data_IF_933242463365
#
_entry.id   IF_933242463365
#
_cell.length_a   1.000
_cell.length_b   1.000
_cell.length_c   1.000
_cell.angle_alpha   90.00
_cell.angle_beta   90.00
_cell.angle_gamma   90.00
#
_symmetry.space_group_name_H-M   'P 1'
#
loop_
_entity.id
_entity.type
_entity.pdbx_description
1 polymer ?
#
# COMPACT_ATOMS: atom_id res chain seq x y z
N UNK A 1 15.52 21.69 4.93
CA UNK A 1 14.45 20.27 5.16
C UNK A 1 15.14 18.65 4.10
N UNK A 2 15.63 18.10 4.18
CA UNK A 2 16.59 17.11 3.31
C UNK A 2 15.85 16.59 2.32
N UNK A 3 14.47 16.17 2.63
CA UNK A 3 12.86 15.53 1.42
C UNK A 3 12.84 16.48 0.96
N UNK A 4 12.75 18.17 1.27
CA UNK A 4 12.58 19.36 0.16
C UNK A 4 13.78 19.27 -0.87
N UNK A 5 14.60 19.60 -0.46
CA UNK A 5 16.03 19.89 -1.30
C UNK A 5 15.90 18.40 -2.40
N UNK A 6 16.06 16.89 -1.90
CA UNK A 6 15.46 16.16 -2.69
C UNK A 6 14.22 16.36 -3.64
N UNK A 7 13.13 16.28 -3.78
CA UNK A 7 12.02 16.58 -4.26
C UNK A 7 12.37 18.00 -5.52
N UNK A 8 12.83 18.57 -4.79
CA UNK A 8 13.22 20.06 -5.88
C UNK A 8 14.43 20.15 -6.44
N UNK A 9 15.48 19.29 -6.55
CA UNK A 9 16.55 18.81 -7.62
C UNK A 9 18.10 19.51 -6.74
N UNK A 10 17.94 19.79 -5.73
CA UNK A 10 18.29 20.63 -5.16
C UNK A 10 19.48 20.05 -4.29
N UNK A 11 19.79 18.52 -4.28
CA UNK A 11 20.67 17.72 -3.50
C UNK A 11 22.15 17.72 -4.41
N UNK A 12 23.43 18.08 -3.60
CA UNK A 12 24.63 18.29 -4.26
C UNK A 12 24.95 16.75 -4.85
N UNK A 13 25.88 16.70 -6.13
CA UNK A 13 26.29 15.46 -6.55
C UNK A 13 27.75 15.06 -5.54
N UNK A 14 27.27 14.18 -5.54
CA UNK A 14 28.30 12.93 -4.84
C UNK A 14 29.56 12.89 -5.90
N UNK A 15 30.64 13.26 -5.54
CA UNK A 15 32.04 12.98 -6.18
C UNK A 15 32.29 11.29 -6.20
N UNK A 16 32.43 11.01 -7.19
CA UNK A 16 32.60 9.12 -7.71
C UNK A 16 31.54 8.65 -7.63
N UNK A 17 30.44 9.22 -7.60
CA UNK A 17 29.16 8.38 -7.80
C UNK A 17 28.47 8.73 -9.12
N UNK A 18 27.54 8.25 -9.73
CA UNK A 18 26.72 8.48 -10.66
C UNK A 18 26.10 9.52 -10.20
N UNK A 19 25.55 10.75 -11.43
CA UNK A 19 25.25 11.38 -11.39
C UNK A 19 23.39 11.64 -10.90
N UNK A 20 23.36 10.50 -10.64
CA UNK A 20 21.55 10.20 -10.28
C UNK A 20 21.60 9.52 -8.77
N UNK A 21 23.00 9.55 -8.15
CA UNK A 21 22.92 8.98 -6.74
C UNK A 21 22.41 10.03 -5.58
N UNK A 22 22.43 9.67 -4.61
CA UNK A 22 22.03 10.86 -3.72
C UNK A 22 22.50 9.73 -1.95
N UNK A 23 22.98 10.66 -1.16
CA UNK A 23 23.21 10.34 -0.17
C UNK A 23 22.26 10.55 0.88
N UNK A 24 21.59 9.62 1.74
CA UNK A 24 20.31 9.46 2.86
C UNK A 24 21.13 10.02 3.78
N UNK A 25 20.57 10.88 4.46
CA UNK A 25 21.25 11.04 5.94
C UNK A 25 21.27 9.93 6.97
N UNK A 26 21.79 9.83 7.56
CA UNK A 26 21.73 8.14 8.61
C UNK A 26 20.65 8.68 10.30
N UNK A 27 20.71 10.05 9.98
CA UNK A 27 18.98 10.50 10.65
C UNK A 27 18.39 10.22 10.42
N UNK A 28 17.70 9.70 8.96
CA UNK A 28 16.64 9.12 8.48
C UNK A 28 16.71 7.46 8.20
N UNK A 29 17.48 7.03 8.71
CA UNK A 29 18.27 5.66 8.01
C UNK A 29 17.61 4.67 9.21
N UNK A 30 16.48 3.83 9.25
CA UNK A 30 16.18 2.85 10.25
C UNK A 30 16.47 1.28 9.54
N UNK A 31 17.51 0.79 10.46
CA UNK A 31 18.50 -0.33 10.23
C UNK A 31 17.69 -1.52 10.70
N UNK A 32 17.15 -1.43 11.62
CA UNK A 32 15.97 -2.32 12.04
C UNK A 32 14.45 -2.51 11.44
N UNK A 33 13.64 -3.10 11.95
CA UNK A 33 12.59 -3.70 11.17
C UNK A 33 11.81 -1.98 11.14
N UNK A 34 11.49 -1.97 10.13
CA UNK A 34 10.57 -0.66 9.55
C UNK A 34 9.28 -0.70 10.25
N UNK A 35 8.32 -1.78 10.41
CA UNK A 35 7.27 -1.70 11.33
C UNK A 35 7.79 -1.64 12.69
N UNK A 36 8.28 -2.51 13.30
CA UNK A 36 9.17 -2.25 14.78
C UNK A 36 9.10 -0.54 15.28
N UNK A 37 9.89 0.24 14.05
CA UNK A 37 10.11 0.99 14.21
C UNK A 37 9.36 2.34 14.41
N UNK A 38 8.11 1.93 13.38
CA UNK A 38 6.74 3.16 12.78
C UNK A 38 5.59 2.63 13.83
N UNK A 39 5.27 1.01 14.58
CA UNK A 39 4.12 0.89 14.95
C UNK A 39 4.37 -0.18 16.62
N UNK A 40 5.50 0.04 16.82
CA UNK A 40 6.19 -0.73 18.05
C UNK A 40 5.89 -2.24 17.91
N UNK A 41 6.28 -3.34 19.06
CA UNK A 41 6.33 -4.32 18.98
C UNK A 41 4.80 -5.15 18.40
N UNK A 42 3.69 -4.35 19.46
CA UNK A 42 2.60 -4.35 19.26
C UNK A 42 1.63 -3.46 18.99
N UNK A 43 1.58 -3.58 17.85
CA UNK A 43 -0.12 -2.77 17.03
C UNK A 43 -1.06 -2.47 18.12
N UNK A 44 -1.43 -3.31 18.96
CA UNK A 44 -2.23 -3.82 19.55
C UNK A 44 -2.66 -2.62 20.83
N UNK A 45 -1.77 -2.47 20.84
CA UNK A 45 -1.80 -1.45 22.57
C UNK A 45 -1.74 0.28 22.16
N UNK A 46 -1.91 0.23 20.58
CA UNK A 46 -2.43 1.79 20.01
C UNK A 46 -3.81 1.85 19.73
N UNK A 47 -3.99 2.90 20.10
CA UNK A 47 -5.35 3.73 19.67
C UNK A 47 -5.35 4.23 18.08
N UNK A 48 -6.36 3.57 17.73
CA UNK A 48 -7.22 4.08 16.24
C UNK A 48 -6.26 5.35 15.69
N UNK A 49 -6.49 6.20 16.71
CA UNK A 49 -6.07 7.79 16.52
C UNK A 49 -4.14 7.95 16.20
N UNK A 50 -3.73 7.05 17.09
CA UNK A 50 -2.48 7.00 16.61
C UNK A 50 -1.98 6.52 15.55
N UNK A 51 -2.89 5.35 15.03
CA UNK A 51 -2.39 4.45 14.03
C UNK A 51 -2.69 5.92 12.86
N UNK A 52 -3.42 6.53 12.69
CA UNK A 52 -3.85 6.74 11.71
C UNK A 52 -2.76 8.39 11.41
N UNK A 53 -1.76 8.49 12.32
CA UNK A 53 -1.03 9.67 12.62
C UNK A 53 0.67 8.65 11.63
N UNK A 54 0.19 7.31 11.50
CA UNK A 54 1.31 6.53 11.07
C UNK A 54 1.15 6.31 9.42
N UNK A 55 2.16 6.21 8.79
CA UNK A 55 2.04 5.91 7.31
C UNK A 55 3.61 5.10 6.75
N UNK A 56 3.45 4.13 6.06
CA UNK A 56 4.63 3.16 5.00
C UNK A 56 4.23 4.01 4.04
N UNK A 57 5.33 4.41 2.99
CA UNK A 57 5.06 4.95 1.93
C UNK A 57 6.03 3.81 1.19
N UNK A 58 5.97 3.15 0.00
CA UNK A 58 6.53 2.40 -0.77
C UNK A 58 6.86 2.75 -2.70
N UNK A 59 7.53 2.82 -2.76
CA UNK A 59 7.90 2.91 -4.63
C UNK A 59 6.94 2.60 -5.04
N UNK A 60 6.55 1.86 -4.87
CA UNK A 60 4.58 0.84 -6.25
C UNK A 60 3.55 0.34 -5.31
N UNK A 61 2.89 0.45 -5.90
CA UNK A 61 1.84 0.00 -4.67
C UNK A 61 1.86 -1.81 -4.62
N UNK A 62 2.15 -3.02 -5.49
CA UNK A 62 2.57 -3.47 -5.24
C UNK A 62 3.28 -3.79 -4.19
N UNK A 63 4.48 -3.66 -3.71
CA UNK A 63 4.75 -3.14 -2.86
C UNK A 63 4.33 -3.01 -1.61
N UNK A 64 3.56 -1.92 -1.40
CA UNK A 64 2.50 -1.55 -0.53
C UNK A 64 1.42 -2.22 -0.12
N UNK A 65 0.91 -3.25 -0.84
CA UNK A 65 0.11 -4.31 -0.91
C UNK A 65 0.76 -5.37 0.07
N UNK A 66 2.14 -5.65 -0.78
CA UNK A 66 2.63 -6.75 0.02
C UNK A 66 2.86 -6.63 1.83
N UNK A 67 3.30 -5.11 1.56
CA UNK A 67 4.03 -4.91 3.67
C UNK A 67 2.77 -4.86 3.99
N UNK A 68 1.51 -4.17 3.69
CA UNK A 68 -0.29 -4.10 4.18
C UNK A 68 -0.34 -5.54 5.16
N UNK A 69 0.00 -6.97 4.54
CA UNK A 69 -0.58 -8.44 4.74
C UNK A 69 0.20 -8.45 6.35
N UNK A 70 1.56 -8.46 6.31
CA UNK A 70 1.77 -9.18 8.03
C UNK A 70 1.66 -7.79 8.50
N UNK A 71 1.40 -6.36 8.35
CA UNK A 71 0.80 -5.70 9.17
C UNK A 71 -0.89 -5.71 9.86
N UNK A 72 -1.74 -6.50 9.30
CA UNK A 72 -2.97 -6.67 9.03
C UNK A 72 -3.21 -7.94 10.00
N UNK A 73 -2.24 -8.76 9.95
CA UNK A 73 -1.90 -10.12 10.34
C UNK A 73 -2.14 -9.97 12.09
N UNK A 74 -1.36 -9.08 12.25
CA UNK A 74 -0.81 -9.12 13.62
C UNK A 74 -1.88 -8.18 14.68
N UNK A 75 -2.76 -7.79 13.61
CA UNK A 75 -4.32 -7.00 14.71
C UNK A 75 -4.65 -8.83 15.11
N UNK A 76 -5.16 -8.45 16.46
CA UNK A 76 -5.93 -9.42 17.02
C UNK A 76 -6.88 -10.43 16.26
N UNK A 77 -7.63 -9.21 15.88
CA UNK A 77 -9.24 -9.85 15.56
C UNK A 77 -9.42 -10.83 13.90
N UNK A 78 -10.19 -11.57 14.06
CA UNK A 78 -10.58 -12.42 12.78
C UNK A 78 -10.31 -11.58 11.23
N UNK A 79 -9.58 -12.24 10.20
CA UNK A 79 -10.02 -11.91 9.39
C UNK A 79 -11.42 -11.87 8.31
N UNK A 80 -11.78 -10.79 7.72
CA UNK A 80 -12.83 -10.85 6.96
C UNK A 80 -11.75 -10.55 5.20
N UNK A 81 -12.63 -11.88 4.63
CA UNK A 81 -11.72 -11.39 2.96
C UNK A 81 -12.86 -11.32 2.26
N UNK A 82 -12.72 -10.62 1.49
CA UNK A 82 -13.92 -10.04 0.58
C UNK A 82 -12.84 -10.31 -1.32
N UNK A 83 -13.35 -10.86 -1.87
CA UNK A 83 -13.19 -11.95 -2.89
C UNK A 83 -13.92 -10.64 -4.03
N UNK A 84 -13.08 -10.37 -5.41
CA UNK A 84 -13.55 -9.84 -6.65
C UNK A 84 -14.34 -10.53 -7.75
N UNK A 85 -15.25 -10.41 -8.24
CA UNK A 85 -15.83 -11.29 -9.80
C UNK A 85 -14.28 -12.17 -10.14
N UNK A 86 -14.70 -13.51 -10.60
CA UNK A 86 -14.07 -13.92 -10.68
C UNK A 86 -14.48 -14.83 -12.05
N UNK A 87 -15.24 -13.84 -12.97
CA UNK A 87 -15.71 -13.84 -13.97
C UNK A 87 -15.90 -12.51 -15.10
N UNK A 88 -15.87 -12.75 -16.00
CA UNK A 88 -16.31 -11.39 -17.31
C UNK A 88 -17.46 -11.56 -17.52
N UNK A 89 -17.71 -10.17 -18.39
CA UNK A 89 -19.11 -9.94 -18.84
C UNK A 89 -18.41 -9.89 -20.37
N UNK A 90 -19.07 -11.33 -21.70
CA UNK A 90 -18.84 -10.75 -23.46
C UNK A 90 -19.44 -11.18 -23.88
N UNK A 91 -19.99 -10.56 -24.52
CA UNK A 91 -20.66 -11.03 -25.88
C UNK A 91 -20.09 -12.16 -26.71
N UNK A 92 -18.61 -12.42 -26.91
CA UNK A 92 -18.19 -13.39 -27.84
C UNK A 92 -17.46 -14.60 -26.88
N UNK A 93 -17.58 -15.53 -26.82
CA UNK A 93 -17.46 -17.15 -26.46
C UNK A 93 -15.97 -17.14 -26.05
N UNK A 94 -14.98 -16.69 -27.14
CA UNK A 94 -13.89 -17.17 -27.46
C UNK A 94 -13.27 -16.23 -26.22
N UNK A 95 -13.42 -15.24 -25.64
CA UNK A 95 -13.41 -14.00 -24.63
C UNK A 95 -12.92 -15.03 -23.53
N UNK A 96 -13.92 -15.65 -23.08
CA UNK A 96 -13.55 -16.89 -22.06
C UNK A 96 -12.44 -17.97 -21.91
N UNK A 97 -12.14 -17.98 -22.61
CA UNK A 97 -10.22 -18.86 -22.95
C UNK A 97 -9.03 -17.67 -22.78
N UNK A 98 -9.30 -16.38 -23.33
CA UNK A 98 -8.38 -15.63 -22.99
C UNK A 98 -8.29 -15.01 -21.78
N UNK A 99 -9.31 -15.05 -20.78
CA UNK A 99 -9.79 -14.38 -19.43
C UNK A 99 -9.67 -15.49 -18.63
N UNK A 100 -8.78 -16.55 -18.18
CA UNK A 100 -8.98 -17.36 -16.87
C UNK A 100 -9.23 -16.65 -15.56
N UNK A 101 -9.55 -17.44 -14.67
CA UNK A 101 -10.16 -17.03 -13.48
C UNK A 101 -8.48 -16.40 -12.90
N UNK A 102 -7.62 -17.06 -12.66
CA UNK A 102 -6.17 -17.22 -12.46
C UNK A 102 -5.25 -16.02 -12.76
N UNK A 103 -5.72 -15.37 -14.23
CA UNK A 103 -5.83 -13.98 -14.77
C UNK A 103 -6.00 -13.13 -13.98
N UNK A 104 -7.81 -13.19 -13.87
CA UNK A 104 -8.27 -12.01 -13.12
C UNK A 104 -8.07 -11.96 -11.47
N UNK A 105 -7.61 -13.25 -11.07
CA UNK A 105 -7.33 -13.09 -9.73
C UNK A 105 -6.01 -11.94 -9.48
N UNK A 106 -5.24 -12.08 -10.38
CA UNK A 106 -4.24 -11.38 -10.43
C UNK A 106 -3.91 -9.82 -10.70
N UNK A 107 -5.67 -9.39 -11.44
CA UNK A 107 -5.17 -7.83 -11.80
C UNK A 107 -5.49 -6.97 -10.56
N UNK A 108 -4.50 -5.96 -10.41
CA UNK A 108 -4.48 -4.98 -10.04
C UNK A 108 -4.65 -3.61 -9.76
N UNK A 109 -5.75 -3.68 -11.26
CA UNK A 109 -5.84 -2.10 -11.65
C UNK A 109 -5.59 -0.75 -10.82
N UNK A 110 -5.42 0.16 -11.51
CA UNK A 110 -5.80 1.41 -10.15
C UNK A 110 -6.73 1.96 -9.54
N UNK A 111 -6.93 2.03 -8.61
CA UNK A 111 -8.54 2.92 -8.06
C UNK A 111 -9.21 1.36 -8.40
N UNK A 112 -8.75 0.28 -7.91
CA UNK A 112 -9.00 -1.06 -7.73
C UNK A 112 -8.54 -2.02 -6.32
N UNK A 113 -9.54 -2.16 -5.66
CA UNK A 113 -8.67 -3.22 -4.35
C UNK A 113 -8.03 -4.83 -5.14
N UNK A 114 -7.29 -5.24 -4.79
CA UNK A 114 -6.95 -6.71 -4.87
C UNK A 114 -8.01 -7.33 -4.64
N UNK A 115 -8.01 -8.76 -5.72
CA UNK A 115 -8.50 -9.98 -5.95
C UNK A 115 -9.65 -10.27 -4.60
N UNK A 116 -8.58 -10.74 -3.54
CA UNK A 116 -8.90 -11.10 -2.25
C UNK A 116 -8.48 -9.64 -1.31
N UNK A 117 -9.68 -9.19 -1.00
CA UNK A 117 -9.00 -7.66 0.10
C UNK A 117 -9.27 -8.28 1.57
N UNK A 118 -8.46 -8.53 2.17
CA UNK A 118 -8.47 -8.73 3.67
C UNK A 118 -8.44 -7.76 4.42
N UNK A 119 -9.31 -7.63 5.53
CA UNK A 119 -9.73 -7.12 6.73
C UNK A 119 -9.92 -7.67 7.76
N UNK A 120 -9.25 -6.51 9.14
CA UNK A 120 -9.74 -7.10 10.05
C UNK A 120 -10.00 -6.11 10.84
N UNK A 121 -10.90 -5.85 12.25
CA UNK A 121 -11.67 -4.40 12.92
C UNK A 121 -10.10 -4.09 13.19
N UNK A 122 -10.32 -2.58 13.49
CA UNK A 122 -8.94 -1.75 13.83
C UNK A 122 -8.08 -1.93 12.41
N UNK A 123 -8.06 -2.02 11.37
CA UNK A 123 -7.40 -1.72 10.33
C UNK A 123 -7.60 -0.15 10.20
N UNK A 124 -6.26 0.42 9.24
CA UNK A 124 -7.05 2.06 8.84
C UNK A 124 -7.23 1.29 7.03
N UNK A 125 -8.01 1.65 6.73
CA UNK A 125 -8.45 2.04 5.30
C UNK A 125 -8.72 3.05 4.24
N UNK A 126 -8.19 3.35 3.06
CA UNK A 126 -8.24 3.97 2.34
C UNK A 126 -9.35 3.97 1.03
N UNK A 127 -10.24 4.98 1.19
CA UNK A 127 -10.65 4.84 0.08
C UNK A 127 -10.06 5.24 -1.78
N UNK A 128 -10.52 4.24 -2.40
CA UNK A 128 -9.15 4.56 -3.75
C UNK A 128 -10.78 4.87 -4.79
N UNK A 129 -12.13 5.15 -4.21
CA UNK A 129 -12.88 5.94 -5.40
C UNK A 129 -14.24 6.94 -4.34
N UNK A 130 -14.53 7.91 -5.16
CA UNK A 130 -15.11 8.41 -4.19
C UNK A 130 -16.77 7.31 -4.80
N UNK A 131 -17.58 7.33 -3.08
CA UNK A 131 -18.39 7.26 -3.00
C UNK A 131 -19.96 7.55 -4.15
N UNK A 132 -19.61 8.93 -3.91
CA UNK A 132 -20.44 10.24 -3.88
C UNK A 132 -19.87 11.64 -5.01
N UNK A 133 -19.57 11.04 -6.00
CA UNK A 133 -18.45 12.26 -7.20
C UNK A 133 -19.33 13.72 -6.51
N UNK A 134 -20.96 13.68 -6.58
CA UNK A 134 -21.63 14.59 -6.61
C UNK A 134 -21.46 15.47 -5.28
N UNK A 135 -21.12 14.85 -4.24
CA UNK A 135 -21.64 15.68 -2.95
C UNK A 135 -19.41 15.79 -2.15
N UNK A 136 -19.08 14.64 -2.95
CA UNK A 136 -17.75 14.85 -2.13
C UNK A 136 -17.83 13.73 -1.09
N UNK A 137 -16.61 13.62 -0.95
CA UNK A 137 -16.23 12.91 0.56
C UNK A 137 -16.42 13.82 2.12
N UNK A 138 -17.90 13.86 2.36
CA UNK A 138 -18.23 14.97 3.24
C UNK A 138 -18.12 14.27 4.70
#
# INVERSE_FOLDING_TARGET
MWLLNFGSGNLPEISGLPCDSIEIPQQIVVEENLFKAIYSENLNDMEVEQLSKRVILAPTNKKTLEMNRPIIAKLQDEPYIFYSSDSIISEYQNDLQNYPPEFLHDLTPSGMPPHALMLKKGVIVMLLISLNPKQGLS
#
